data_IF_602547322792
#
_entry.id   IF_602547322792
#
_cell.length_a   1.000
_cell.length_b   1.000
_cell.length_c   1.000
_cell.angle_alpha   90.00
_cell.angle_beta   90.00
_cell.angle_gamma   90.00
#
_symmetry.space_group_name_H-M   'P 1'
#
loop_
_entity.id
_entity.type
_entity.pdbx_description
1 polymer ?
#
# COMPACT_ATOMS: atom_id res chain seq x y z
N UNK A 1 -32.62 -33.05 6.13
CA UNK A 1 -31.30 -32.35 5.19
C UNK A 1 -30.27 -32.19 6.01
N UNK A 2 -29.11 -32.07 5.36
CA UNK A 2 -27.95 -32.36 5.71
C UNK A 2 -27.37 -30.74 5.98
N UNK A 3 -26.62 -30.32 6.89
CA UNK A 3 -25.53 -29.24 6.90
C UNK A 3 -25.17 -28.61 5.53
N UNK A 4 -24.27 -29.52 5.14
CA UNK A 4 -23.86 -29.37 4.22
C UNK A 4 -24.55 -28.21 3.32
N UNK A 5 -25.91 -29.31 2.51
CA UNK A 5 -26.97 -28.72 1.56
C UNK A 5 -26.89 -27.50 1.80
N UNK A 6 -27.63 -26.70 2.86
CA UNK A 6 -27.97 -25.83 3.68
C UNK A 6 -26.73 -24.95 3.05
N UNK A 7 -25.51 -25.21 3.25
CA UNK A 7 -24.31 -23.93 3.16
C UNK A 7 -23.99 -24.07 1.71
N UNK A 8 -24.33 -24.96 0.77
CA UNK A 8 -24.61 -24.61 -0.47
C UNK A 8 -25.05 -24.42 -1.05
N UNK A 9 -26.22 -24.04 -0.85
CA UNK A 9 -27.95 -23.26 -0.85
C UNK A 9 -27.81 -21.90 -0.91
N UNK A 10 -27.17 -21.70 0.62
CA UNK A 10 -27.10 -20.03 0.52
C UNK A 10 -26.00 -19.85 0.34
N UNK A 11 -24.73 -19.69 -0.51
CA UNK A 11 -24.08 -19.15 -1.32
C UNK A 11 -24.66 -19.22 -2.97
N UNK A 12 -25.44 -19.78 -2.92
CA UNK A 12 -26.04 -19.74 -4.50
C UNK A 12 -27.16 -18.74 -4.78
N UNK A 13 -28.14 -18.57 -3.09
CA UNK A 13 -29.17 -17.77 -3.31
C UNK A 13 -28.60 -16.68 -2.85
N UNK A 14 -27.60 -16.06 -2.28
CA UNK A 14 -27.25 -14.63 -2.15
C UNK A 14 -26.12 -14.44 -2.96
N UNK A 15 -25.63 -14.95 -3.89
CA UNK A 15 -24.60 -14.64 -4.71
C UNK A 15 -24.19 -13.21 -4.92
N UNK A 16 -25.35 -12.15 -5.13
CA UNK A 16 -25.12 -10.63 -5.84
C UNK A 16 -24.80 -9.80 -4.35
N UNK A 17 -24.77 -10.63 -3.32
CA UNK A 17 -24.22 -10.04 -1.96
C UNK A 17 -23.01 -10.84 -1.35
N UNK A 18 -22.90 -11.71 -1.45
CA UNK A 18 -21.49 -12.53 -1.66
C UNK A 18 -20.38 -12.36 -3.21
N UNK A 19 -20.91 -11.53 -3.82
CA UNK A 19 -20.19 -11.24 -5.18
C UNK A 19 -19.11 -9.81 -4.59
N UNK A 20 -19.06 -9.30 -3.93
CA UNK A 20 -17.83 -8.40 -3.44
C UNK A 20 -17.18 -9.30 -2.63
N UNK A 21 -17.73 -10.06 -1.62
CA UNK A 21 -16.73 -10.46 -1.01
C UNK A 21 -15.92 -11.26 -1.08
N UNK A 22 -16.45 -12.35 -2.09
CA UNK A 22 -16.00 -13.35 -3.02
C UNK A 22 -14.55 -12.53 -4.19
N UNK A 23 -15.14 -11.68 -4.67
CA UNK A 23 -14.21 -10.27 -6.03
C UNK A 23 -13.11 -10.31 -5.07
N UNK A 24 -13.13 -9.92 -3.55
CA UNK A 24 -12.07 -9.01 -3.37
C UNK A 24 -11.29 -10.07 -2.41
N UNK A 25 -11.83 -11.06 -2.27
CA UNK A 25 -10.60 -12.91 -1.90
C UNK A 25 -10.07 -13.54 -2.90
N UNK A 26 -10.86 -13.31 -4.09
CA UNK A 26 -10.49 -14.05 -5.43
C UNK A 26 -9.03 -12.59 -5.36
N UNK A 27 -9.03 -11.53 -5.31
CA UNK A 27 -8.04 -10.41 -6.26
C UNK A 27 -7.34 -10.50 -5.05
N UNK A 28 -7.46 -10.77 -4.10
CA UNK A 28 -6.08 -10.97 -2.84
C UNK A 28 -5.63 -11.73 -2.99
N UNK A 29 -5.79 -13.41 -3.15
CA UNK A 29 -4.88 -14.54 -3.54
C UNK A 29 -4.12 -14.24 -4.61
N UNK A 30 -4.90 -13.79 -6.26
CA UNK A 30 -4.57 -13.31 -7.16
C UNK A 30 -2.88 -12.48 -6.93
N UNK A 31 -3.15 -11.14 -6.28
CA UNK A 31 -2.50 -10.29 -6.17
C UNK A 31 -1.15 -10.78 -5.31
N UNK A 32 -1.74 -11.69 -4.19
CA UNK A 32 -0.74 -12.23 -3.48
C UNK A 32 0.21 -13.29 -3.96
N UNK A 33 -0.74 -14.47 -4.72
CA UNK A 33 0.47 -14.74 -5.84
C UNK A 33 1.59 -14.89 -6.49
N UNK A 34 1.12 -13.08 -7.66
CA UNK A 34 1.80 -12.54 -8.24
C UNK A 34 2.96 -11.82 -7.45
N UNK A 35 2.98 -11.34 -6.38
CA UNK A 35 3.92 -10.90 -5.19
C UNK A 35 4.75 -12.42 -4.98
N UNK A 36 4.54 -13.31 -4.74
CA UNK A 36 4.93 -14.44 -4.18
C UNK A 36 5.74 -14.94 -5.25
N UNK A 37 5.43 -15.17 -6.75
CA UNK A 37 5.47 -15.58 -7.74
C UNK A 37 7.06 -15.46 -8.29
N UNK A 38 6.61 -13.71 -7.90
CA UNK A 38 8.37 -12.85 -8.23
C UNK A 38 9.11 -13.28 -7.44
N UNK A 39 8.90 -13.26 -6.00
CA UNK A 39 9.70 -13.00 -4.85
C UNK A 39 10.11 -14.64 -4.41
N UNK A 40 9.85 -16.14 -5.16
CA UNK A 40 10.47 -16.82 -5.18
C UNK A 40 10.80 -17.88 -6.23
N UNK A 41 11.34 -16.37 -6.91
CA UNK A 41 11.47 -16.97 -8.84
C UNK A 41 13.31 -17.29 -8.88
N UNK A 42 13.86 -19.20 -9.34
CA UNK A 42 14.87 -19.17 -9.08
C UNK A 42 15.50 -18.16 -10.04
N UNK A 43 15.14 -17.53 -11.36
CA UNK A 43 15.92 -16.23 -11.77
C UNK A 43 16.07 -14.91 -11.03
N UNK A 44 15.24 -14.91 -9.93
CA UNK A 44 15.41 -13.68 -9.01
C UNK A 44 16.58 -14.65 -7.61
N UNK A 45 16.17 -15.14 -7.24
CA UNK A 45 16.99 -15.72 -5.86
C UNK A 45 18.26 -16.15 -6.35
N UNK A 46 18.46 -16.54 -7.53
CA UNK A 46 19.73 -17.40 -7.79
C UNK A 46 20.84 -16.66 -9.22
N UNK A 47 20.04 -15.53 -9.56
CA UNK A 47 20.14 -15.19 -10.99
C UNK A 47 21.17 -13.63 -10.57
N UNK A 48 21.20 -12.38 -11.47
CA UNK A 48 22.38 -12.28 -12.37
C UNK A 48 21.40 -10.39 -12.07
N UNK A 49 20.72 -10.47 -11.03
CA UNK A 49 19.84 -9.00 -11.07
C UNK A 49 20.75 -8.19 -9.61
N UNK A 50 21.47 -7.20 -9.80
CA UNK A 50 21.88 -6.70 -8.67
C UNK A 50 21.44 -5.62 -7.73
N UNK A 51 20.35 -5.69 -8.46
CA UNK A 51 19.24 -4.74 -7.86
C UNK A 51 18.13 -5.30 -6.98
N UNK A 52 17.76 -6.94 -7.09
CA UNK A 52 16.27 -8.15 -7.20
C UNK A 52 16.60 -8.33 -5.80
N UNK A 53 17.26 -8.00 -4.66
CA UNK A 53 17.24 -8.19 -3.15
C UNK A 53 16.48 -6.88 -2.46
N UNK A 54 16.56 -5.37 -3.14
CA UNK A 54 16.01 -4.69 -2.37
C UNK A 54 14.55 -4.75 -2.92
N UNK A 55 14.30 -4.78 -4.51
CA UNK A 55 12.82 -5.04 -4.56
C UNK A 55 12.23 -6.25 -4.00
N UNK A 56 12.60 -7.30 -3.98
CA UNK A 56 12.20 -8.50 -3.39
C UNK A 56 11.90 -8.30 -1.76
N UNK A 57 12.93 -7.38 -0.80
CA UNK A 57 12.44 -7.03 0.26
C UNK A 57 11.41 -6.31 0.44
N UNK A 58 10.80 -5.46 -0.87
CA UNK A 58 9.85 -4.32 -0.80
C UNK A 58 8.39 -5.42 -1.49
N UNK A 59 8.77 -6.28 -2.00
CA UNK A 59 7.56 -7.14 -2.21
C UNK A 59 7.04 -7.83 -0.98
N UNK A 60 8.27 -8.31 -0.02
CA UNK A 60 7.61 -8.85 0.77
C UNK A 60 7.00 -8.10 1.60
N UNK A 61 7.31 -6.88 2.23
CA UNK A 61 6.35 -5.94 2.79
C UNK A 61 5.01 -5.89 2.26
N UNK A 62 4.89 -5.68 0.93
CA UNK A 62 3.72 -5.91 0.21
C UNK A 62 2.98 -7.00 0.56
N UNK A 63 2.99 -8.11 0.82
CA UNK A 63 2.64 -9.35 0.73
C UNK A 63 2.15 -9.25 2.46
N UNK A 64 2.73 -8.74 3.32
CA UNK A 64 2.33 -8.74 4.63
C UNK A 64 1.17 -7.58 4.73
N UNK A 65 1.28 -6.56 3.82
CA UNK A 65 0.21 -5.70 4.21
C UNK A 65 -0.71 -6.42 2.98
N UNK A 66 -1.29 -6.90 2.39
CA UNK A 66 -1.80 -7.68 1.57
C UNK A 66 -2.89 -8.90 2.71
N UNK A 67 -1.87 -8.98 2.98
CA UNK A 67 -2.55 -10.60 4.37
C UNK A 67 -3.42 -9.75 5.45
N UNK A 68 -3.01 -8.80 5.76
CA UNK A 68 -3.12 -7.60 6.88
C UNK A 68 -4.44 -7.41 6.41
N UNK A 69 -4.47 -7.05 5.56
CA UNK A 69 -6.00 -5.71 4.63
C UNK A 69 -7.23 -7.11 4.22
N UNK A 70 -6.43 -8.17 3.82
CA UNK A 70 -7.53 -9.13 3.85
C UNK A 70 -8.53 -10.01 5.29
N UNK A 71 -7.09 -9.95 6.36
CA UNK A 71 -7.78 -10.16 7.27
C UNK A 71 -8.63 -9.48 7.76
N UNK A 72 -8.77 -8.57 7.95
CA UNK A 72 -9.52 -7.18 8.46
C UNK A 72 -10.81 -7.01 7.57
N UNK A 73 -10.60 -6.97 5.82
CA UNK A 73 -11.79 -6.82 5.27
C UNK A 73 -12.45 -8.12 5.09
N UNK A 74 -11.80 -9.27 5.27
CA UNK A 74 -12.85 -10.30 5.45
C UNK A 74 -13.48 -10.37 7.01
N UNK A 75 -12.80 -9.97 7.79
CA UNK A 75 -13.49 -10.08 9.37
C UNK A 75 -14.76 -8.77 9.19
N UNK A 76 -14.67 -7.88 8.68
CA UNK A 76 -15.79 -7.07 8.43
C UNK A 76 -16.54 -7.49 7.38
N UNK A 77 -16.41 -7.91 6.64
CA UNK A 77 -17.34 -8.28 5.12
C UNK A 77 -18.27 -9.71 6.35
N UNK A 78 -17.18 -10.35 6.48
CA UNK A 78 -18.26 -11.85 7.34
C UNK A 78 -18.98 -11.02 8.76
N UNK A 79 -18.82 -10.21 9.59
CA UNK A 79 -19.88 -9.34 10.36
C UNK A 79 -20.89 -8.80 9.56
N UNK A 80 -20.38 -8.12 8.13
CA UNK A 80 -21.52 -7.11 7.70
C UNK A 80 -22.57 -8.41 7.72
N UNK A 81 -21.83 -9.54 6.78
CA UNK A 81 -22.15 -10.66 6.15
C UNK A 81 -23.64 -11.35 7.03
N UNK A 82 -22.90 -11.94 8.23
CA UNK A 82 -24.15 -12.16 9.64
C UNK A 82 -24.94 -11.19 9.87
N UNK A 83 -24.83 -9.85 10.00
CA UNK A 83 -25.92 -8.92 10.06
C UNK A 83 -27.22 -8.94 8.85
N UNK A 84 -26.79 -9.52 7.97
CA UNK A 84 -27.60 -9.18 6.75
C UNK A 84 -28.38 -10.65 6.87
N UNK A 85 -28.11 -11.75 7.45
CA UNK A 85 -28.52 -12.81 7.57
C UNK A 85 -29.39 -13.39 9.34
N UNK A 86 -29.60 -12.01 10.02
CA UNK A 86 -29.63 -11.86 11.42
C UNK A 86 -31.52 -12.66 11.37
N UNK A 87 -31.98 -12.56 10.11
CA UNK A 87 -33.14 -13.51 10.83
C UNK A 87 -32.98 -14.25 10.12
N UNK A 88 -32.97 -15.29 9.23
CA UNK A 88 -32.05 -16.70 9.05
C UNK A 88 -31.55 -17.35 10.12
N UNK A 89 -30.77 -17.11 11.35
CA UNK A 89 -30.22 -17.21 12.36
C UNK A 89 -30.72 -16.70 13.39
N UNK A 90 -31.62 -16.27 13.55
CA UNK A 90 -32.86 -15.52 14.11
C UNK A 90 -33.51 -17.05 14.16
N UNK A 91 -34.32 -17.74 13.43
CA UNK A 91 -34.91 -18.45 12.85
C UNK A 91 -34.68 -19.83 13.38
N UNK A 92 -33.45 -20.16 13.58
CA UNK A 92 -32.70 -21.29 13.23
C UNK A 92 -32.68 -21.11 15.16
N UNK A 93 -31.95 -20.23 15.95
CA UNK A 93 -31.89 -20.31 16.95
C UNK A 93 -33.58 -20.43 17.95
N UNK A 94 -34.37 -20.06 16.86
CA UNK A 94 -35.75 -20.59 17.81
C UNK A 94 -36.26 -21.46 17.10
N UNK A 95 -36.08 -22.57 16.64
CA UNK A 95 -36.10 -24.00 16.06
C UNK A 95 -34.96 -24.43 16.79
N UNK A 96 -34.47 -23.84 17.55
CA UNK A 96 -33.28 -24.80 18.49
C UNK A 96 -31.93 -24.99 18.34
N UNK A 97 -31.76 -24.51 17.16
CA UNK A 97 -30.10 -24.87 16.85
C UNK A 97 -29.12 -24.48 17.44
N UNK A 98 -28.40 -25.72 18.36
CA UNK A 98 -27.41 -25.29 19.30
C UNK A 98 -26.38 -24.11 18.69
N UNK A 99 -25.38 -23.36 19.81
CA UNK A 99 -23.82 -22.90 19.17
C UNK A 99 -23.16 -23.12 17.82
N UNK A 100 -22.73 -24.97 18.47
CA UNK A 100 -21.94 -25.77 17.45
C UNK A 100 -22.57 -25.75 16.31
N UNK A 101 -24.02 -26.04 16.10
CA UNK A 101 -24.29 -26.35 14.48
C UNK A 101 -24.12 -24.76 13.94
N UNK A 102 -24.40 -23.73 14.32
CA UNK A 102 -24.69 -22.34 13.46
C UNK A 102 -23.05 -21.87 13.27
N UNK A 103 -22.12 -22.34 13.95
CA UNK A 103 -20.35 -22.41 14.10
C UNK A 103 -20.30 -23.03 12.94
N UNK A 104 -20.54 -24.43 12.86
CA UNK A 104 -20.39 -25.57 11.60
C UNK A 104 -20.55 -25.15 10.42
N UNK A 105 -21.90 -24.46 10.18
CA UNK A 105 -22.26 -23.78 9.08
C UNK A 105 -21.39 -22.68 8.80
N UNK A 106 -20.77 -21.74 9.53
CA UNK A 106 -20.68 -20.74 8.78
C UNK A 106 -19.10 -20.85 8.70
N UNK A 107 -18.26 -21.78 9.12
CA UNK A 107 -17.10 -22.28 9.27
C UNK A 107 -17.01 -23.30 7.88
N UNK A 108 -17.87 -23.56 7.46
CA UNK A 108 -18.03 -24.45 5.85
C UNK A 108 -18.20 -23.66 4.81
N UNK A 109 -18.80 -22.47 5.36
CA UNK A 109 -19.27 -21.36 4.05
C UNK A 109 -17.95 -20.29 4.08
N UNK A 110 -17.19 -19.98 4.94
CA UNK A 110 -16.14 -19.76 4.90
C UNK A 110 -14.54 -20.39 4.00
N UNK A 111 -14.99 -22.08 4.45
CA UNK A 111 -13.77 -22.62 3.76
C UNK A 111 -14.29 -23.41 1.77
N UNK A 112 -15.73 -23.04 2.06
CA UNK A 112 -16.04 -23.19 0.50
C UNK A 112 -15.64 -22.03 -0.71
N UNK A 113 -15.99 -21.03 -0.22
CA UNK A 113 -15.97 -19.64 -0.49
C UNK A 113 -14.36 -19.52 -0.79
N UNK A 114 -13.61 -19.48 0.38
CA UNK A 114 -12.26 -19.36 0.46
C UNK A 114 -11.37 -20.66 -0.49
N UNK A 115 -11.80 -21.77 -0.66
CA UNK A 115 -10.90 -22.31 -1.41
C UNK A 115 -11.62 -22.23 -2.93
N UNK A 116 -13.09 -21.90 -3.18
CA UNK A 116 -12.96 -21.50 -4.87
C UNK A 116 -12.91 -19.77 -4.96
N UNK A 117 -12.46 -19.09 -3.95
CA UNK A 117 -11.27 -18.09 -4.19
C UNK A 117 -10.20 -18.38 -4.46
N UNK A 118 -9.05 -19.12 -3.83
CA UNK A 118 -8.22 -19.57 -3.99
C UNK A 118 -7.62 -20.30 -5.46
N UNK A 119 -8.57 -21.34 -5.77
CA UNK A 119 -8.55 -21.99 -7.15
C UNK A 119 -8.62 -20.58 -8.56
N UNK A 120 -10.09 -19.94 -8.18
CA UNK A 120 -10.04 -18.42 -9.24
C UNK A 120 -8.77 -17.66 -9.25
N UNK A 121 -8.33 -17.62 -8.12
CA UNK A 121 -7.04 -16.39 -7.69
C UNK A 121 -6.00 -17.16 -8.25
N UNK A 122 -5.38 -18.25 -8.54
CA UNK A 122 -4.32 -18.77 -8.78
C UNK A 122 -4.71 -18.99 -10.50
N UNK A 123 -6.13 -19.26 -10.87
CA UNK A 123 -6.47 -19.62 -12.00
C UNK A 123 -6.06 -18.78 -12.85
N UNK A 124 -6.34 -17.96 -12.60
CA UNK A 124 -6.41 -15.99 -12.92
C UNK A 124 -4.88 -15.56 -12.65
N UNK A 125 -4.01 -15.73 -11.35
CA UNK A 125 -3.05 -15.44 -11.00
C UNK A 125 -1.96 -16.07 -12.44
N UNK A 126 -1.79 -17.49 -12.52
CA UNK A 126 -0.78 -18.00 -13.07
C UNK A 126 -0.73 -17.19 -14.30
N UNK A 127 -1.31 -16.97 -15.54
CA UNK A 127 -1.59 -16.35 -16.76
C UNK A 127 -0.67 -14.99 -16.39
N UNK A 128 -1.44 -14.38 -16.07
CA UNK A 128 -1.08 -12.66 -15.16
C UNK A 128 0.21 -12.59 -14.41
N UNK A 129 0.87 -13.54 -14.25
CA UNK A 129 2.34 -13.82 -13.87
C UNK A 129 2.90 -13.75 -14.86
N UNK A 130 2.53 -14.18 -16.08
CA UNK A 130 3.78 -13.88 -17.09
C UNK A 130 3.65 -12.36 -17.58
N UNK A 131 2.61 -11.53 -17.90
CA UNK A 131 2.09 -10.22 -17.79
C UNK A 131 3.77 -9.43 -16.69
N UNK A 132 3.18 -9.89 -15.39
CA UNK A 132 4.26 -9.21 -14.00
C UNK A 132 5.34 -9.22 -14.62
N UNK A 133 5.97 -10.43 -14.79
CA UNK A 133 7.22 -10.99 -14.70
C UNK A 133 8.18 -10.38 -16.01
N UNK A 134 7.47 -10.14 -17.31
CA UNK A 134 7.64 -9.33 -18.52
C UNK A 134 7.94 -7.62 -18.13
N UNK A 135 6.66 -7.45 -17.14
CA UNK A 135 7.15 -5.76 -17.27
C UNK A 135 8.03 -5.62 -15.93
N UNK A 136 8.07 -6.51 -15.10
CA UNK A 136 9.40 -6.44 -14.32
C UNK A 136 10.46 -6.47 -14.59
N UNK A 137 10.96 -7.35 -15.51
CA UNK A 137 12.34 -7.75 -16.67
C UNK A 137 12.69 -6.36 -17.33
N UNK A 138 11.45 -5.28 -17.88
CA UNK A 138 11.76 -4.80 -18.05
C UNK A 138 12.12 -3.30 -17.67
N UNK A 139 11.20 -3.28 -15.99
CA UNK A 139 11.63 -2.22 -15.29
C UNK A 139 12.94 -2.61 -14.53
N UNK A 140 13.33 -3.45 -14.40
CA UNK A 140 14.56 -3.86 -14.05
C UNK A 140 15.87 -3.92 -15.08
N UNK A 141 15.74 -3.78 -16.06
CA UNK A 141 16.67 -3.37 -16.86
C UNK A 141 17.70 -4.63 -17.75
N UNK A 142 16.92 -5.43 -17.09
CA UNK A 142 17.25 -7.08 -17.53
C UNK A 142 17.51 -7.52 -18.86
N UNK A 143 19.32 -7.83 -19.33
CA UNK A 143 19.41 -8.29 -20.70
C UNK A 143 18.91 -9.29 -21.44
N UNK A 144 18.53 -10.37 -20.61
CA UNK A 144 17.68 -11.67 -21.16
C UNK A 144 16.73 -11.17 -19.65
N UNK A 145 15.37 -11.55 -20.64
CA UNK A 145 13.71 -11.24 -19.40
C UNK A 145 13.55 -12.93 -18.57
N UNK A 146 13.49 -12.43 -17.72
CA UNK A 146 13.04 -13.88 -17.02
C UNK A 146 11.83 -14.40 -17.32
N UNK A 147 12.24 -16.02 -16.90
CA UNK A 147 11.61 -16.68 -17.79
C UNK A 147 10.19 -17.27 -17.10
N UNK A 148 9.16 -17.26 -18.01
CA UNK A 148 8.13 -17.57 -17.62
C UNK A 148 8.34 -19.17 -16.79
N UNK A 149 8.15 -19.23 -15.65
CA UNK A 149 7.71 -20.39 -15.35
C UNK A 149 6.87 -20.57 -13.59
N UNK A 150 5.90 -21.30 -14.15
CA UNK A 150 5.00 -21.48 -12.88
C UNK A 150 5.66 -22.32 -11.56
N UNK A 151 6.18 -20.95 -10.72
CA UNK A 151 6.90 -21.09 -9.47
C UNK A 151 5.86 -21.87 -8.21
N UNK A 152 6.04 -23.29 -8.32
CA UNK A 152 5.35 -24.32 -7.02
C UNK A 152 5.54 -23.60 -5.51
N UNK A 153 6.56 -23.56 -5.41
CA UNK A 153 6.44 -23.17 -3.86
C UNK A 153 5.79 -21.82 -3.59
N UNK A 154 5.47 -20.87 -4.82
CA UNK A 154 4.67 -19.74 -4.70
C UNK A 154 3.07 -20.06 -4.71
N UNK A 155 3.03 -21.06 -5.46
CA UNK A 155 1.38 -21.64 -5.41
C UNK A 155 1.25 -22.50 -4.21
N UNK A 156 1.82 -23.47 -3.54
CA UNK A 156 1.87 -23.64 -2.19
C UNK A 156 1.91 -23.22 -1.18
N UNK A 157 2.57 -21.78 -1.10
CA UNK A 157 2.44 -21.26 -0.07
C UNK A 157 1.37 -20.12 -0.24
N UNK A 158 0.78 -19.85 -1.00
CA UNK A 158 -0.14 -18.93 -1.59
C UNK A 158 -2.06 -19.53 -0.57
N UNK A 159 -1.58 -21.13 -1.37
CA UNK A 159 -3.21 -21.62 -1.31
C UNK A 159 -2.48 -22.05 0.73
N UNK A 160 -1.37 -22.22 1.19
CA UNK A 160 -1.69 -22.49 2.67
C UNK A 160 -2.06 -21.46 3.20
N UNK A 161 -1.37 -20.25 3.04
CA UNK A 161 -1.61 -19.20 3.57
C UNK A 161 -3.18 -18.81 4.12
N UNK A 162 -3.61 -19.12 2.58
CA UNK A 162 -4.82 -18.37 2.29
C UNK A 162 -6.37 -19.32 2.90
N UNK A 163 -5.94 -20.40 2.50
CA UNK A 163 -6.41 -21.45 3.09
C UNK A 163 -6.30 -21.49 4.85
N UNK A 164 -5.35 -21.32 5.42
CA UNK A 164 -5.31 -21.15 6.97
C UNK A 164 -6.33 -19.67 7.37
N UNK A 165 -6.19 -18.52 6.89
CA UNK A 165 -6.78 -17.56 7.05
C UNK A 165 -8.21 -17.55 6.55
N UNK A 166 -8.73 -18.00 5.98
CA UNK A 166 -9.97 -18.58 5.88
C UNK A 166 -10.85 -19.49 6.81
N UNK A 167 -10.13 -20.67 7.16
CA UNK A 167 -10.08 -21.24 8.38
C UNK A 167 -9.99 -20.34 9.88
N UNK A 168 -9.41 -19.29 10.17
CA UNK A 168 -8.70 -18.50 11.40
C UNK A 168 -9.86 -17.41 11.42
N UNK A 169 -10.64 -17.11 9.97
CA UNK A 169 -11.16 -15.75 10.18
C UNK A 169 -12.80 -16.58 10.79
N UNK A 170 -13.08 -17.74 10.26
CA UNK A 170 -14.39 -18.50 10.08
C UNK A 170 -14.62 -18.91 11.46
N UNK A 171 -12.99 -19.39 12.30
CA UNK A 171 -13.58 -19.11 14.20
C UNK A 171 -13.98 -18.09 14.12
N UNK A 172 -13.15 -16.90 13.94
CA UNK A 172 -13.05 -15.80 14.77
C UNK A 172 -14.64 -15.14 14.92
N UNK A 173 -15.25 -14.94 13.54
CA UNK A 173 -16.55 -14.82 13.02
C UNK A 173 -17.65 -15.72 13.78
N UNK A 174 -17.22 -16.73 14.20
CA UNK A 174 -18.44 -17.24 14.91
C UNK A 174 -18.39 -16.90 16.07
N UNK A 175 -16.75 -16.94 16.97
CA UNK A 175 -17.21 -16.49 18.90
C UNK A 175 -17.77 -15.17 18.48
N UNK A 176 -17.95 -14.26 17.58
CA UNK A 176 -18.66 -12.89 17.51
C UNK A 176 -20.37 -13.15 17.69
N UNK A 177 -21.20 -14.16 17.21
CA UNK A 177 -22.07 -15.08 17.53
C UNK A 177 -22.56 -15.02 18.63
N UNK A 178 -23.38 -15.04 19.06
CA UNK A 178 -24.34 -15.24 20.32
C UNK A 178 -25.65 -15.34 20.15
N UNK A 179 -26.28 -16.27 20.41
CA UNK A 179 -27.63 -16.33 19.89
C UNK A 179 -28.40 -15.22 20.68
N UNK A 180 -27.95 -14.88 21.85
CA UNK A 180 -28.84 -13.78 22.63
C UNK A 180 -28.35 -12.46 21.87
N UNK A 181 -27.75 -12.15 21.19
CA UNK A 181 -27.19 -10.87 20.45
C UNK A 181 -28.22 -10.72 19.19
N UNK A 182 -29.01 -11.61 18.21
CA UNK A 182 -28.95 -11.77 17.46
C UNK A 182 -31.13 -11.80 18.01
N UNK A 183 -31.44 -12.29 19.25
CA UNK A 183 -32.45 -11.73 19.57
C UNK A 183 -33.04 -10.35 19.82
N UNK A 184 -32.01 -9.94 20.36
CA UNK A 184 -31.70 -8.24 20.90
C UNK A 184 -32.02 -7.53 19.60
N UNK A 185 -31.12 -8.07 18.62
CA UNK A 185 -30.85 -7.27 17.26
C UNK A 185 -32.26 -7.21 16.84
N UNK A 186 -33.32 -8.03 16.51
CA UNK A 186 -34.73 -7.99 16.18
C UNK A 186 -35.19 -6.76 16.46
N UNK A 187 -35.44 -6.40 18.16
CA UNK A 187 -35.83 -5.55 19.11
C UNK A 187 -35.23 -4.20 18.59
N UNK A 188 -34.05 -4.09 18.12
CA UNK A 188 -33.67 -2.97 17.95
C UNK A 188 -33.82 -2.27 16.40
N UNK A 189 -34.56 -2.93 15.88
CA UNK A 189 -35.63 -1.89 14.65
C UNK A 189 -36.42 -1.35 15.17
N UNK A 190 -36.98 -1.05 16.19
CA UNK A 190 -37.82 -0.28 16.48
C UNK A 190 -37.43 0.88 17.37
N UNK A 191 -36.31 1.25 17.65
CA UNK A 191 -36.21 2.56 18.40
C UNK A 191 -36.30 4.19 17.02
N UNK A 192 -36.83 5.39 17.60
CA UNK A 192 -37.02 6.20 16.60
C UNK A 192 -35.67 6.80 16.64
N UNK A 193 -35.58 7.05 15.17
CA UNK A 193 -34.09 8.14 14.61
C UNK A 193 -34.09 9.24 15.54
N UNK A 194 -32.75 9.38 16.21
CA UNK A 194 -32.38 10.67 17.00
C UNK A 194 -31.91 11.88 15.84
N UNK A 195 -32.16 12.91 15.58
CA UNK A 195 -31.52 14.12 14.85
C UNK A 195 -29.89 13.49 15.34
N UNK A 196 -29.35 14.13 14.26
CA UNK A 196 -28.15 14.09 13.96
C UNK A 196 -27.82 15.15 14.74
N UNK A 197 -26.33 15.81 15.90
CA UNK A 197 -25.44 16.37 16.38
C UNK A 197 -24.01 16.79 15.80
N UNK A 198 -23.77 18.05 15.32
CA UNK A 198 -22.11 18.44 15.20
C UNK A 198 -21.90 19.21 16.32
N UNK A 199 -20.72 19.41 16.18
CA UNK A 199 -19.42 20.35 17.16
C UNK A 199 -19.19 21.18 15.90
N UNK A 200 -19.45 22.21 16.26
CA UNK A 200 -18.82 23.64 15.50
C UNK A 200 -17.17 23.51 15.80
N UNK A 201 -16.74 23.14 16.95
CA UNK A 201 -15.30 23.21 17.26
C UNK A 201 -14.87 22.26 16.72
N UNK A 202 -14.93 21.22 16.63
CA UNK A 202 -14.67 19.81 15.92
C UNK A 202 -14.67 19.81 14.15
N UNK A 203 -15.93 20.71 14.12
CA UNK A 203 -15.92 20.45 12.42
C UNK A 203 -14.89 21.88 12.33
N UNK A 204 -14.66 23.12 12.66
CA UNK A 204 -13.72 23.52 12.35
C UNK A 204 -12.21 23.45 12.61
N UNK A 205 -11.74 22.54 13.51
CA UNK A 205 -10.53 21.96 13.66
C UNK A 205 -10.21 20.34 12.66
N UNK A 206 -11.37 20.29 12.00
CA UNK A 206 -11.17 19.27 10.79
C UNK A 206 -10.89 19.84 9.42
N UNK A 207 -11.29 21.56 9.33
CA UNK A 207 -10.62 22.04 7.94
C UNK A 207 -8.85 22.36 8.42
N UNK A 208 -8.43 22.38 9.82
CA UNK A 208 -7.53 23.02 9.88
C UNK A 208 -6.26 22.06 9.95
N UNK A 209 -6.67 20.83 10.40
CA UNK A 209 -6.07 19.82 10.07
C UNK A 209 -5.42 19.11 8.99
N UNK A 210 -6.82 19.42 7.71
CA UNK A 210 -6.75 19.42 6.59
C UNK A 210 -6.17 20.14 5.87
N UNK A 211 -6.03 21.57 6.32
CA UNK A 211 -5.85 23.03 5.26
C UNK A 211 -4.10 22.57 6.29
N UNK A 212 -3.64 22.65 7.05
CA UNK A 212 -2.47 22.43 7.89
C UNK A 212 -1.58 21.38 6.77
N UNK A 213 -2.68 20.51 7.39
CA UNK A 213 -1.47 19.09 6.82
C UNK A 213 -0.95 19.39 4.92
N UNK A 214 -1.93 19.60 4.40
CA UNK A 214 -1.56 20.32 2.72
C UNK A 214 -0.42 21.60 3.14
N UNK A 215 -0.68 22.55 3.55
CA UNK A 215 0.25 23.63 4.45
C UNK A 215 2.09 23.08 4.05
N UNK A 216 1.73 22.24 5.33
CA UNK A 216 3.32 21.42 5.81
C UNK A 216 3.87 20.68 4.34
N UNK A 217 2.60 19.93 3.49
CA UNK A 217 3.48 19.17 2.54
C UNK A 217 3.38 20.14 1.02
N UNK A 218 3.29 21.45 1.26
CA UNK A 218 4.30 22.68 0.27
C UNK A 218 5.52 22.59 0.62
N UNK A 219 5.72 22.71 2.00
CA UNK A 219 7.11 23.52 2.38
C UNK A 219 8.20 21.90 2.30
N UNK A 220 7.85 21.06 1.93
CA UNK A 220 8.45 19.83 2.25
C UNK A 220 9.40 19.62 1.12
N UNK A 221 11.16 19.75 1.20
CA UNK A 221 12.18 19.80 0.25
C UNK A 221 12.28 17.86 0.60
N UNK A 222 12.97 18.11 -1.26
CA UNK A 222 13.22 16.63 -1.44
C UNK A 222 13.67 15.48 -0.40
N UNK A 223 14.84 15.81 0.38
CA UNK A 223 15.80 15.14 1.34
C UNK A 223 14.44 14.78 3.00
N UNK A 224 13.17 15.26 3.09
CA UNK A 224 12.37 15.13 3.35
C UNK A 224 11.05 14.65 3.81
N UNK A 225 11.05 14.29 1.98
CA UNK A 225 9.65 14.46 1.03
C UNK A 225 9.35 12.70 1.26
N UNK A 226 10.27 11.43 1.89
CA UNK A 226 9.42 10.48 2.59
C UNK A 226 9.40 10.31 3.80
N UNK A 227 10.38 10.87 4.95
CA UNK A 227 10.09 11.09 6.18
C UNK A 227 8.60 11.80 6.51
N UNK A 228 8.35 12.94 5.76
CA UNK A 228 7.32 13.45 6.14
C UNK A 228 6.13 13.04 5.91
N UNK A 229 5.90 12.13 4.92
CA UNK A 229 4.63 11.46 3.74
C UNK A 229 4.28 10.80 5.12
N UNK A 230 4.41 10.11 5.81
CA UNK A 230 3.90 9.17 6.92
C UNK A 230 2.92 10.27 7.99
N UNK A 231 3.52 11.45 8.50
CA UNK A 231 3.04 12.18 9.71
C UNK A 231 1.67 12.96 8.59
N UNK A 232 2.08 13.69 7.58
CA UNK A 232 1.32 14.20 6.65
C UNK A 232 0.05 13.66 6.52
N UNK A 233 0.17 12.26 5.47
CA UNK A 233 -1.11 11.62 5.55
C UNK A 233 -1.89 11.10 6.24
N UNK A 234 -0.90 10.75 8.02
CA UNK A 234 -1.97 10.38 9.30
C UNK A 234 -2.92 11.81 9.70
N UNK A 235 -2.18 12.92 9.47
CA UNK A 235 -2.97 14.29 9.93
C UNK A 235 -3.98 14.80 9.15
N UNK A 236 -3.69 14.25 7.90
CA UNK A 236 -5.03 14.58 7.12
C UNK A 236 -5.78 13.41 6.82
N UNK A 237 -5.88 12.42 7.12
CA UNK A 237 -6.50 11.03 7.32
C UNK A 237 -7.14 11.50 8.30
N UNK A 238 -6.71 11.95 9.84
CA UNK A 238 -7.75 12.32 10.62
C UNK A 238 -8.54 13.18 10.46
N UNK A 239 -8.08 14.49 10.09
CA UNK A 239 -9.03 15.55 9.66
C UNK A 239 -10.13 15.19 8.75
N UNK A 240 -9.80 14.09 8.05
CA UNK A 240 -11.08 13.86 6.54
C UNK A 240 -11.86 13.21 7.18
N UNK A 241 -11.76 11.90 8.60
CA UNK A 241 -12.40 11.49 9.30
C UNK A 241 -13.43 12.61 10.39
N UNK A 242 -12.76 13.30 10.81
CA UNK A 242 -13.51 14.60 11.38
C UNK A 242 -14.72 15.44 10.63
N UNK A 243 -14.22 15.93 9.48
CA UNK A 243 -14.44 16.76 8.42
C UNK A 243 -15.83 15.29 7.61
N UNK A 244 -16.22 14.46 7.84
CA UNK A 244 -16.76 13.20 7.36
C UNK A 244 -18.42 13.63 8.65
N UNK A 245 -17.66 13.39 9.28
CA UNK A 245 -18.65 13.09 11.06
C UNK A 245 -19.52 14.80 11.57
N UNK A 246 -18.12 15.63 11.04
CA UNK A 246 -19.09 16.79 11.81
C UNK A 246 -18.96 18.16 10.54
N UNK A 247 -17.83 18.37 9.68
CA UNK A 247 -18.46 19.36 9.12
C UNK A 247 -19.29 19.03 7.95
N UNK A 248 -19.01 18.03 7.23
CA UNK A 248 -19.82 17.59 6.20
C UNK A 248 -21.55 17.88 6.62
N UNK A 249 -22.09 17.68 8.10
CA UNK A 249 -23.17 17.79 8.80
C UNK A 249 -23.50 19.23 9.02
N UNK A 250 -22.45 19.81 9.51
CA UNK A 250 -22.35 21.24 9.89
C UNK A 250 -23.27 22.12 8.63
N UNK A 251 -21.97 21.72 7.41
CA UNK A 251 -22.43 22.40 6.06
C UNK A 251 -23.77 22.40 5.69
N UNK A 252 -24.14 21.23 5.65
CA UNK A 252 -25.62 21.01 5.29
C UNK A 252 -27.06 21.87 6.52
N UNK A 253 -26.50 21.70 7.24
CA UNK A 253 -27.47 22.04 8.42
C UNK A 253 -27.38 23.60 8.26
N UNK A 254 -25.84 24.21 8.32
CA UNK A 254 -25.94 25.50 7.57
C UNK A 254 -26.34 25.97 6.63
N UNK A 255 -27.06 24.91 5.89
CA UNK A 255 -27.67 25.36 4.48
C UNK A 255 -29.14 25.34 4.65
N UNK A 256 -29.52 24.33 5.88
CA UNK A 256 -30.70 24.26 6.05
C UNK A 256 -31.11 25.65 6.78
N UNK A 257 -30.36 26.54 7.38
CA UNK A 257 -30.86 27.14 7.54
C UNK A 257 -31.67 28.87 6.56
N UNK A 258 -30.79 29.03 5.65
CA UNK A 258 -31.65 29.51 4.50
C UNK A 258 -32.37 29.13 3.93
N UNK A 259 -33.38 30.11 4.36
CA UNK A 259 -35.10 30.21 3.72
C UNK A 259 -35.10 30.10 2.27
N UNK A 260 -34.50 30.69 1.03
CA UNK A 260 -34.22 30.66 0.04
C UNK A 260 -33.78 29.67 -0.75
N UNK A 261 -32.82 29.08 -0.16
CA UNK A 261 -32.45 27.58 -0.19
C UNK A 261 -33.37 26.46 0.10
N UNK A 262 -33.85 26.49 1.39
CA UNK A 262 -34.96 24.87 2.11
C UNK A 262 -35.91 25.02 1.05
N UNK A 263 -36.83 26.12 1.12
CA UNK A 263 -37.84 26.11 0.73
C UNK A 263 -37.88 25.89 -1.02
N UNK A 264 -36.80 26.29 -1.72
CA UNK A 264 -36.38 25.79 -3.31
C UNK A 264 -36.89 24.32 -3.43
N UNK A 265 -38.02 23.97 -4.32
CA UNK A 265 -38.71 22.66 -5.00
C UNK A 265 -38.52 22.03 -3.67
N UNK A 266 -37.57 20.58 -4.03
CA UNK A 266 -37.79 19.17 -2.94
C UNK A 266 -36.76 19.54 -2.41
N UNK A 267 -35.60 20.37 -1.22
CA UNK A 267 -34.85 20.78 -1.22
C UNK A 267 -35.21 20.43 0.73
N UNK A 268 -36.35 20.36 0.62
CA UNK A 268 -36.65 20.32 2.36
C UNK A 268 -36.81 18.71 2.44
N UNK A 269 -37.39 18.69 1.22
CA UNK A 269 -36.93 16.49 1.98
C UNK A 269 -35.90 15.88 1.71
N UNK A 270 -34.86 16.44 0.42
CA UNK A 270 -33.67 16.06 -0.05
C UNK A 270 -32.50 16.31 1.42
N UNK A 271 -32.76 17.38 1.88
CA UNK A 271 -31.88 18.12 2.59
C UNK A 271 -32.14 17.59 4.35
N UNK A 272 -33.41 17.30 4.04
CA UNK A 272 -33.64 16.50 5.48
C UNK A 272 -32.91 15.03 5.69
N UNK A 273 -33.28 14.07 4.06
CA UNK A 273 -32.61 13.17 4.17
C UNK A 273 -31.16 12.64 4.17
N UNK A 274 -30.88 13.74 3.34
CA UNK A 274 -29.21 14.04 3.37
C UNK A 274 -28.27 13.96 4.38
N UNK A 275 -28.86 14.89 5.20
CA UNK A 275 -28.58 15.12 7.07
C UNK A 275 -28.09 13.96 7.60
N UNK A 276 -29.03 13.40 7.82
CA UNK A 276 -29.34 11.88 8.36
C UNK A 276 -28.65 10.54 7.36
N UNK A 277 -28.20 10.56 6.27
CA UNK A 277 -27.23 10.06 5.42
C UNK A 277 -25.68 10.03 5.40
N UNK A 278 -26.01 11.40 5.52
CA UNK A 278 -24.40 12.15 5.74
C UNK A 278 -23.77 11.34 6.91
N UNK A 279 -24.27 11.39 7.93
CA UNK A 279 -24.17 11.47 9.44
C UNK A 279 -24.16 9.66 9.70
N UNK A 280 -25.39 8.78 9.10
CA UNK A 280 -25.36 7.29 9.36
C UNK A 280 -23.71 6.65 8.45
N UNK A 281 -23.69 7.21 7.42
CA UNK A 281 -22.58 7.34 6.45
C UNK A 281 -21.13 7.90 6.55
N UNK A 282 -20.90 8.93 7.42
CA UNK A 282 -19.91 9.46 7.80
C UNK A 282 -18.26 8.66 7.79
N UNK A 283 -18.50 7.28 8.45
CA UNK A 283 -17.41 6.31 8.65
C UNK A 283 -17.39 5.91 7.26
N UNK A 284 -17.56 5.64 6.39
CA UNK A 284 -17.91 5.04 5.10
C UNK A 284 -17.11 5.90 4.10
N UNK A 285 -17.90 6.84 3.75
CA UNK A 285 -17.58 7.93 3.13
C UNK A 285 -15.99 8.41 3.39
N UNK A 286 -15.80 9.16 4.62
CA UNK A 286 -14.52 8.70 4.98
C UNK A 286 -13.22 7.58 4.64
N UNK A 287 -13.14 6.91 4.98
CA UNK A 287 -12.34 5.48 5.02
C UNK A 287 -12.23 5.67 3.39
N UNK A 288 -13.31 5.30 2.22
CA UNK A 288 -13.25 5.77 0.81
C UNK A 288 -11.97 7.05 0.21
N UNK A 289 -12.21 7.92 0.96
CA UNK A 289 -11.90 9.35 1.09
C UNK A 289 -10.42 8.86 1.50
N UNK A 290 -10.15 8.59 2.19
CA UNK A 290 -9.10 8.36 3.06
C UNK A 290 -8.38 7.45 2.43
N UNK A 291 -8.50 6.01 1.86
CA UNK A 291 -7.77 4.99 1.05
C UNK A 291 -7.52 5.74 -0.22
N UNK A 292 -8.17 6.57 -0.98
CA UNK A 292 -8.11 6.88 -2.24
C UNK A 292 -6.49 8.00 -1.87
N UNK A 293 -7.01 8.39 -1.20
CA UNK A 293 -5.91 9.76 -0.76
C UNK A 293 -4.16 9.41 -0.58
N UNK A 294 -4.58 7.67 0.30
CA UNK A 294 -3.50 7.36 0.65
C UNK A 294 -2.82 6.55 -0.60
N UNK A 295 -3.43 6.18 -1.49
CA UNK A 295 -3.03 5.27 -2.70
C UNK A 295 -2.07 6.55 -3.91
N UNK A 296 -3.22 7.72 -4.01
CA UNK A 296 -2.62 9.31 -4.47
C UNK A 296 -1.52 9.29 -3.92
N UNK A 297 -0.85 9.64 -2.83
CA UNK A 297 -0.09 10.40 -2.50
C UNK A 297 1.14 9.24 -2.33
N UNK A 298 0.78 8.04 -2.15
CA UNK A 298 1.82 6.72 -2.03
C UNK A 298 2.72 6.88 -3.64
N UNK A 299 2.00 6.53 -4.67
CA UNK A 299 2.20 6.88 -5.79
C UNK A 299 2.68 8.29 -6.37
N UNK A 300 2.34 9.19 -5.72
CA UNK A 300 2.75 10.50 -6.17
C UNK A 300 4.40 10.95 -4.98
N UNK A 301 4.37 10.12 -3.97
CA UNK A 301 5.68 10.09 -3.31
C UNK A 301 6.66 9.49 -3.60
N UNK A 302 6.22 8.15 -4.40
CA UNK A 302 7.04 7.60 -5.51
C UNK A 302 7.98 8.12 -6.57
N UNK A 303 6.90 8.72 -7.47
CA UNK A 303 7.12 9.65 -8.41
C UNK A 303 8.16 10.65 -8.19
N UNK A 304 7.82 11.62 -7.40
CA UNK A 304 8.55 12.32 -7.20
C UNK A 304 9.94 12.17 -6.21
N UNK A 305 10.04 11.11 -5.36
CA UNK A 305 11.34 10.77 -5.13
C UNK A 305 11.77 9.87 -5.67
N UNK A 306 11.64 9.51 -7.30
CA UNK A 306 12.46 8.93 -8.19
C UNK A 306 12.87 10.02 -9.25
N UNK A 307 12.15 11.34 -9.50
CA UNK A 307 12.52 12.38 -10.19
C UNK A 307 13.74 12.89 -9.44
N UNK A 308 13.35 13.30 -8.06
CA UNK A 308 14.11 13.99 -7.37
C UNK A 308 15.53 13.69 -7.29
N UNK A 309 15.74 12.21 -7.39
CA UNK A 309 16.83 11.15 -7.18
C UNK A 309 17.54 10.96 -8.54
N UNK A 310 16.71 11.29 -9.86
CA UNK A 310 17.28 11.19 -10.92
C UNK A 310 18.30 12.71 -11.27
N UNK A 311 17.18 13.58 -11.32
CA UNK A 311 17.61 14.98 -10.55
C UNK A 311 19.25 15.69 -9.61
N UNK A 312 18.82 14.77 -8.54
CA UNK A 312 20.34 15.09 -7.72
C UNK A 312 21.31 13.86 -8.25
N UNK A 313 20.91 13.08 -8.87
CA UNK A 313 22.54 11.67 -9.75
C UNK A 313 23.10 12.79 -11.00
N UNK A 314 22.14 13.74 -11.66
CA UNK A 314 22.98 14.39 -12.74
C UNK A 314 23.42 15.68 -12.39
N UNK A 315 22.81 15.98 -11.21
CA UNK A 315 23.78 17.34 -10.61
C UNK A 315 24.61 17.49 -9.45
N UNK A 316 24.90 15.62 -9.34
CA UNK A 316 25.98 15.40 -8.41
C UNK A 316 27.51 14.95 -9.25
N UNK A 317 26.69 14.02 -10.23
CA UNK A 317 27.43 13.36 -11.15
C UNK A 317 27.68 13.71 -12.31
N UNK A 318 28.09 15.09 -12.83
CA UNK A 318 27.80 15.62 -14.10
C UNK A 318 28.01 15.09 -15.18
N UNK A 319 29.30 13.95 -14.70
CA UNK A 319 29.87 13.15 -16.14
C UNK A 319 29.54 12.02 -16.34
N UNK A 320 29.22 10.95 -17.23
CA UNK A 320 28.66 9.56 -17.38
C UNK A 320 29.74 8.56 -16.84
N UNK A 321 30.69 8.98 -16.70
CA UNK A 321 32.08 7.84 -15.73
C UNK A 321 32.65 8.52 -14.63
N UNK A 322 32.33 8.29 -13.29
CA UNK A 322 33.46 8.63 -12.50
C UNK A 322 34.13 7.68 -11.62
N UNK A 323 35.41 7.33 -11.57
CA UNK A 323 36.25 7.05 -11.27
C UNK A 323 37.17 7.36 -9.81
N UNK A 324 36.81 6.67 -8.96
CA UNK A 324 38.07 7.43 -7.75
C UNK A 324 38.67 6.00 -7.66
N UNK A 325 40.19 6.12 -7.62
CA UNK A 325 41.17 5.63 -7.72
C UNK A 325 41.87 5.91 -6.11
N UNK A 326 41.98 4.68 -5.67
CA UNK A 326 42.75 4.64 -4.26
C UNK A 326 43.75 3.95 -4.12
N UNK A 327 44.76 4.55 -3.55
CA UNK A 327 46.32 3.71 -3.90
C UNK A 327 47.11 4.50 -4.61
N UNK A 328 48.79 3.97 -4.75
CA UNK A 328 49.53 4.98 -5.34
C UNK A 328 50.11 5.01 -7.11
N UNK A 329 48.80 4.20 -7.14
CA UNK A 329 48.33 4.33 -8.87
C UNK A 329 48.37 5.54 -9.55
N UNK A 330 49.23 6.94 -9.94
CA UNK A 330 48.83 8.07 -10.50
C UNK A 330 47.18 8.13 -11.46
N UNK A 331 46.24 8.97 -10.79
CA UNK A 331 45.47 9.34 -11.47
C UNK A 331 45.41 9.65 -12.90
N UNK A 332 46.15 9.86 -13.39
CA UNK A 332 46.93 10.53 -14.62
C UNK A 332 47.15 9.10 -15.82
N UNK A 333 47.61 7.90 -14.83
CA UNK A 333 48.24 6.50 -15.61
C UNK A 333 46.22 5.70 -15.79
N UNK A 334 45.27 6.11 -15.04
CA UNK A 334 43.83 5.43 -14.88
C UNK A 334 43.66 5.91 -15.98
N UNK A 335 43.53 7.43 -16.17
CA UNK A 335 43.23 8.16 -17.32
C UNK A 335 43.51 7.86 -18.59
N UNK A 336 44.38 7.58 -18.75
CA UNK A 336 45.49 7.30 -20.03
C UNK A 336 44.75 5.85 -20.65
N UNK A 337 44.06 4.78 -19.27
CA UNK A 337 44.15 3.53 -19.69
C UNK A 337 42.57 3.77 -19.98
N UNK A 338 41.84 4.12 -19.28
CA UNK A 338 40.38 4.66 -20.09
C UNK A 338 40.34 5.35 -21.37
N UNK A 339 41.03 6.00 -21.60
CA UNK A 339 40.93 6.75 -22.72
C UNK A 339 41.38 5.97 -23.84
N UNK A 340 42.20 4.73 -23.65
CA UNK A 340 42.19 4.02 -24.51
C UNK A 340 41.43 3.14 -25.04
N UNK A 341 40.73 2.29 -23.47
CA UNK A 341 39.48 1.49 -23.93
C UNK A 341 38.36 2.31 -24.46
N UNK A 342 38.21 3.67 -24.26
CA UNK A 342 37.17 4.14 -24.84
C UNK A 342 37.33 4.37 -26.01
N UNK A 343 38.56 4.80 -26.71
CA UNK A 343 39.02 4.95 -28.08
C UNK A 343 39.01 3.40 -28.88
N UNK A 344 38.78 2.22 -28.28
CA UNK A 344 38.89 1.17 -29.10
C UNK A 344 37.66 1.06 -29.57
N UNK A 345 36.20 1.65 -28.21
CA UNK A 345 34.92 1.67 -28.70
C UNK A 345 34.68 2.21 -29.47
N UNK A 346 35.36 3.15 -30.29
CA UNK A 346 34.53 4.57 -30.76
C UNK A 346 34.17 5.67 -30.40
N UNK A 347 34.05 5.48 -28.84
CA UNK A 347 33.51 6.71 -27.78
C UNK A 347 34.04 8.16 -27.84
N UNK A 348 33.32 8.94 -27.95
CA UNK A 348 33.87 10.54 -28.11
C UNK A 348 34.25 11.11 -26.84
N UNK A 349 35.15 11.41 -26.51
CA UNK A 349 34.91 11.80 -25.25
C UNK A 349 35.24 13.38 -25.47
N UNK A 350 33.97 13.84 -25.06
CA UNK A 350 33.76 15.41 -24.84
C UNK A 350 33.88 16.39 -23.44
N UNK A 351 34.19 15.95 -22.42
CA UNK A 351 34.77 16.54 -21.36
C UNK A 351 35.44 15.97 -20.59
N UNK A 352 36.22 15.80 -19.78
CA UNK A 352 37.67 14.78 -19.16
C UNK A 352 37.95 16.01 -18.38
N UNK A 353 37.80 15.90 -16.66
CA UNK A 353 38.38 15.82 -15.54
C UNK A 353 39.31 15.27 -14.88
N UNK A 354 40.51 15.50 -14.74
CA UNK A 354 41.61 14.53 -13.96
C UNK A 354 41.80 15.29 -12.56
N UNK A 355 41.40 14.88 -11.48
CA UNK A 355 41.17 15.16 -10.32
C UNK A 355 42.29 14.54 -9.22
N UNK A 356 43.31 15.40 -8.72
CA UNK A 356 43.77 14.49 -7.64
C UNK A 356 43.44 14.90 -6.18
N UNK A 357 43.32 13.81 -5.68
CA UNK A 357 42.41 13.51 -4.43
C UNK A 357 43.94 13.24 -3.20
N UNK A 358 43.36 14.01 -2.33
CA UNK A 358 44.22 13.52 -1.21
C UNK A 358 43.72 12.62 -0.52
N UNK A 359 43.87 11.44 0.14
CA UNK A 359 42.98 10.00 0.45
C UNK A 359 43.63 10.73 2.73
N UNK A 360 42.49 11.41 2.89
CA UNK A 360 42.74 11.47 4.17
C UNK A 360 42.59 10.30 5.00
N UNK A 361 43.45 9.78 5.84
CA UNK A 361 42.53 8.75 7.44
C UNK A 361 41.97 9.80 8.15
N UNK A 362 40.70 9.99 8.49
CA UNK A 362 40.04 10.97 9.46
C UNK A 362 40.71 10.38 11.26
N UNK A 363 41.14 11.35 11.99
CA UNK A 363 40.85 11.42 13.38
C UNK A 363 40.01 12.46 13.15
N UNK A 364 38.85 12.68 13.59
CA UNK A 364 37.76 13.99 13.99
C UNK A 364 37.83 14.58 15.47
N UNK A 365 38.98 15.86 15.42
CA UNK A 365 38.57 16.22 16.73
C UNK A 365 37.48 17.60 16.37
N UNK A 366 36.84 18.03 16.53
CA UNK A 366 36.34 18.64 16.30
C UNK A 366 35.41 19.51 15.07
N UNK A 367 35.42 18.64 14.19
CA UNK A 367 34.63 19.11 12.84
C UNK A 367 35.57 19.34 12.21
N UNK A 368 36.81 19.38 12.68
CA UNK A 368 37.60 20.03 11.66
C UNK A 368 39.17 18.84 11.07
N UNK A 369 39.17 18.96 9.64
CA UNK A 369 39.83 17.49 9.33
C UNK A 369 41.41 17.87 9.32
N UNK A 370 42.34 17.21 10.23
CA UNK A 370 43.51 17.46 10.24
C UNK A 370 44.18 16.79 9.16
N UNK A 371 45.12 17.13 8.71
CA UNK A 371 46.15 16.68 7.42
C UNK A 371 46.99 16.69 7.84
N UNK A 372 48.05 15.79 8.02
CA UNK A 372 49.64 15.66 7.90
C UNK A 372 50.38 16.63 7.26
N UNK A 373 51.25 17.62 7.49
CA UNK A 373 52.05 18.30 6.83
C UNK A 373 52.59 17.85 5.55
N UNK A 374 53.18 16.73 5.69
CA UNK A 374 54.19 15.96 4.74
C UNK A 374 52.84 15.77 3.84
N UNK A 375 51.88 14.95 3.77
CA UNK A 375 51.22 14.50 2.82
C UNK A 375 50.14 15.79 2.21
N UNK A 376 50.17 17.25 2.94
CA UNK A 376 49.98 18.29 2.34
C UNK A 376 51.24 18.62 1.04
N UNK A 377 52.59 18.67 1.71
CA UNK A 377 53.17 18.94 0.52
C UNK A 377 53.30 17.98 -0.72
N UNK A 378 53.47 17.17 -0.46
CA UNK A 378 53.63 15.88 -1.55
C UNK A 378 52.11 15.92 -2.43
N UNK A 379 51.18 16.40 -1.75
CA UNK A 379 50.01 17.22 -2.98
C UNK A 379 50.28 17.26 -3.32
N UNK A 380 50.64 19.13 -3.25
CA UNK A 380 50.85 20.24 -3.30
C UNK A 380 51.94 20.17 -4.85
N UNK A 381 52.94 19.05 -4.22
CA UNK A 381 54.22 19.17 -5.43
C UNK A 381 53.45 18.42 -6.79
N UNK A 382 51.87 16.76 -6.31
CA UNK A 382 52.38 16.46 -7.59
C UNK A 382 51.14 16.96 -8.12
N UNK A 383 50.33 18.30 -7.58
CA UNK A 383 49.22 19.09 -8.26
C UNK A 383 50.07 20.34 -9.45
N UNK A 384 51.16 20.51 -8.82
CA UNK A 384 51.69 21.17 -10.19
C UNK A 384 52.46 20.77 -11.37
N UNK A 385 52.37 19.42 -11.47
CA UNK A 385 52.70 18.80 -12.55
C UNK A 385 51.92 19.60 -13.96
N UNK A 386 52.28 19.92 -14.92
CA UNK A 386 51.44 20.42 -15.87
C UNK A 386 50.63 20.14 -16.69
N UNK A 387 49.32 20.71 -16.45
CA UNK A 387 47.91 19.90 -17.01
C UNK A 387 48.74 20.22 -18.38
N UNK A 388 48.58 19.08 -19.19
CA UNK A 388 48.65 19.19 -21.01
C UNK A 388 47.48 19.23 -21.11
N UNK A 389 47.11 20.25 -22.00
CA UNK A 389 46.07 20.33 -22.28
C UNK A 389 45.43 19.85 -23.73
#
# INVERSE_FOLDING_TARGET
MTLRRISISNVKGMGRKYAAFFASSVLAVLVFYLLASFVMHPDVVNGYVSQAERVRRGLVVSQYIIVSFTFFFVLYSSSAFIRARKKEFGLLALLGATKGQMSKIIVTEHVLIGLSGIALGLGAGIPLSKIMLGAMSRMLGVTSPIRFMVVIPAVLWTSGLFFILFVVIGTITTLQISPRKVVRLLREHQRPKVYPRYSKLVAFLSLLLIGGGYGVAWVVDGRTLVPAMLPVTAVVSLGTFLFFAQASVGILMSLQKKASFLYKDLNLLTLGDLIFRMKENARVLAAVAVLSACVITATGTIYTAEATFLKDIVMTHRHALTFAVRGDAGAGEVASRVREILGEDSVKITEEVVLHGLLVSSQMSDGTLLISESAFNDWVESSRAPVER
#
